data_IF_403636104144
#
_entry.id   IF_403636104144
#
_cell.length_a   1.000
_cell.length_b   1.000
_cell.length_c   1.000
_cell.angle_alpha   90.00
_cell.angle_beta   90.00
_cell.angle_gamma   90.00
#
_symmetry.space_group_name_H-M   'P 1'
#
loop_
_entity.id
_entity.type
_entity.pdbx_description
1 polymer ?
#
# COMPACT_ATOMS: atom_id res chain seq x y z
N UNK A 1 10.77 15.80 18.13
CA UNK A 1 10.17 14.52 17.24
C UNK A 1 9.10 15.71 15.77
N UNK A 2 9.64 15.22 14.90
CA UNK A 2 8.30 16.38 13.92
C UNK A 2 7.37 15.24 14.11
N UNK A 3 6.07 15.72 14.91
CA UNK A 3 5.03 15.19 14.53
C UNK A 3 4.44 14.69 12.96
N UNK A 4 3.90 13.86 12.46
CA UNK A 4 3.56 13.58 11.38
C UNK A 4 2.36 14.68 11.31
N UNK A 5 2.23 15.81 9.40
CA UNK A 5 0.79 16.00 10.17
C UNK A 5 0.00 14.33 9.58
N UNK A 6 -0.31 13.99 8.59
CA UNK A 6 -0.85 12.93 8.46
C UNK A 6 -0.82 11.27 8.66
N UNK A 7 -0.84 10.94 10.36
CA UNK A 7 -0.19 10.02 11.15
C UNK A 7 -0.75 8.64 10.44
N UNK A 8 0.08 8.04 9.43
CA UNK A 8 -0.53 6.73 8.53
C UNK A 8 0.44 5.85 8.31
N UNK A 9 0.36 4.39 8.27
CA UNK A 9 1.48 3.65 7.50
C UNK A 9 0.19 2.57 7.32
N UNK A 10 0.30 2.31 5.89
CA UNK A 10 -0.64 1.36 5.53
C UNK A 10 -0.01 -0.02 4.69
N UNK A 11 0.98 -0.15 4.86
CA UNK A 11 1.89 -1.11 4.05
C UNK A 11 3.22 -1.68 5.24
N UNK A 12 2.61 -2.46 6.18
CA UNK A 12 3.94 -3.55 6.88
C UNK A 12 3.43 -5.01 7.30
N UNK A 13 4.68 -5.35 7.46
CA UNK A 13 5.01 -6.91 7.02
C UNK A 13 5.49 -7.54 8.77
N UNK A 14 4.70 -8.65 9.21
CA UNK A 14 5.02 -9.58 9.80
C UNK A 14 5.66 -10.82 9.66
N UNK A 15 5.50 -11.71 11.27
CA UNK A 15 6.31 -12.71 11.24
C UNK A 15 5.16 -13.31 10.65
N UNK A 16 3.89 -13.48 9.69
CA UNK A 16 2.87 -14.37 8.61
C UNK A 16 3.91 -14.04 7.97
N UNK A 17 4.55 -13.46 7.07
CA UNK A 17 5.04 -13.16 5.86
C UNK A 17 6.79 -13.64 5.86
N UNK A 18 7.85 -12.16 5.81
CA UNK A 18 8.75 -12.34 5.97
C UNK A 18 9.64 -10.95 6.77
N UNK A 19 8.09 -10.51 7.55
CA UNK A 19 8.81 -9.28 8.71
C UNK A 19 9.14 -10.04 9.86
N UNK A 20 9.91 -9.77 10.44
CA UNK A 20 10.34 -10.16 11.65
C UNK A 20 9.97 -9.91 13.46
N UNK A 21 8.81 -9.03 13.19
CA UNK A 21 8.22 -8.73 14.23
C UNK A 21 6.65 -9.62 14.21
N UNK A 22 6.30 -9.49 15.20
CA UNK A 22 4.38 -10.27 15.68
C UNK A 22 3.93 -8.86 14.82
N UNK A 23 2.40 -9.26 14.88
CA UNK A 23 1.17 -8.00 14.97
C UNK A 23 1.32 -6.71 16.23
N UNK A 24 1.42 -7.27 17.32
CA UNK A 24 0.98 -6.69 18.37
C UNK A 24 2.76 -5.64 18.43
N UNK A 25 3.96 -6.36 18.30
CA UNK A 25 5.20 -5.36 17.89
C UNK A 25 5.08 -4.43 16.75
N UNK A 26 4.11 -4.61 15.77
CA UNK A 26 4.31 -3.47 14.91
C UNK A 26 3.00 -2.26 15.49
N UNK A 27 2.02 -2.67 16.35
CA UNK A 27 1.14 -1.99 16.65
C UNK A 27 2.49 -1.21 17.91
N UNK A 28 2.36 -1.37 18.56
CA UNK A 28 3.59 -0.82 19.70
C UNK A 28 4.56 0.11 19.27
N UNK A 29 4.92 -0.36 18.10
CA UNK A 29 6.07 0.42 17.13
C UNK A 29 5.12 2.26 16.62
N UNK A 30 3.99 1.40 15.81
CA UNK A 30 2.87 2.52 15.60
C UNK A 30 2.41 3.50 16.75
N UNK A 31 1.75 3.13 17.95
CA UNK A 31 1.88 3.84 19.28
C UNK A 31 2.66 4.34 19.35
N UNK A 32 3.99 3.98 20.19
CA UNK A 32 4.96 4.89 19.99
C UNK A 32 5.17 6.24 18.92
N UNK A 33 4.80 5.87 18.05
CA UNK A 33 5.50 6.80 16.72
C UNK A 33 4.26 7.83 16.78
N UNK A 34 3.34 7.59 17.70
CA UNK A 34 2.12 8.14 17.25
C UNK A 34 1.48 8.46 15.84
N UNK A 35 1.59 7.20 15.20
CA UNK A 35 0.35 7.02 14.39
C UNK A 35 -1.09 6.95 14.79
N UNK A 36 -2.20 7.12 13.65
CA UNK A 36 -3.63 7.33 13.93
C UNK A 36 -4.25 5.76 13.30
N UNK A 37 -3.35 5.49 12.31
CA UNK A 37 -4.00 4.72 11.34
C UNK A 37 -2.67 3.36 11.23
N UNK A 38 -2.99 2.08 11.40
CA UNK A 38 -1.60 0.87 10.48
C UNK A 38 -2.66 -0.09 9.98
N UNK A 39 -1.73 -0.32 8.67
CA UNK A 39 -2.09 -1.29 8.36
C UNK A 39 -1.82 -2.29 8.21
N UNK A 40 -1.95 -3.97 8.89
CA UNK A 40 -1.14 -4.99 8.60
C UNK A 40 -1.06 -5.34 7.17
N UNK A 41 -0.32 -6.27 6.26
CA UNK A 41 -0.23 -6.22 4.78
C UNK A 41 0.77 -7.49 4.31
N UNK A 42 0.87 -8.21 5.30
CA UNK A 42 1.55 -9.43 4.96
C UNK A 42 1.19 -9.60 3.91
N UNK A 43 2.61 -10.64 2.68
CA UNK A 43 2.43 -11.30 1.61
C UNK A 43 1.64 -12.05 1.36
N UNK A 44 0.24 -12.33 0.46
CA UNK A 44 -0.47 -13.13 0.09
C UNK A 44 -0.35 -14.59 -0.34
N UNK A 45 0.91 -14.99 -0.34
CA UNK A 45 1.56 -16.09 -0.86
C UNK A 45 1.90 -17.20 0.15
N UNK A 46 2.41 -16.03 1.73
CA UNK A 46 2.59 -16.71 2.75
C UNK A 46 0.85 -17.43 3.55
N UNK A 47 -0.10 -15.88 3.59
CA UNK A 47 -1.07 -16.13 4.17
C UNK A 47 -2.34 -16.83 3.66
N UNK A 48 -2.42 -16.81 2.57
CA UNK A 48 -3.33 -17.40 1.73
C UNK A 48 -3.77 -19.14 2.12
N UNK A 49 -4.70 -19.47 2.51
CA UNK A 49 -4.37 -20.96 2.90
C UNK A 49 -4.67 -21.21 4.15
N UNK A 50 -3.90 -22.13 4.90
CA UNK A 50 -4.11 -22.48 6.32
C UNK A 50 -4.07 -21.54 7.61
N UNK A 51 -3.00 -20.37 7.37
CA UNK A 51 -3.11 -19.62 8.62
C UNK A 51 -3.84 -18.19 8.04
N UNK A 52 -4.51 -18.03 7.08
CA UNK A 52 -5.30 -16.54 7.32
C UNK A 52 -6.36 -16.44 7.89
N UNK A 53 -7.53 -17.53 8.14
CA UNK A 53 -8.21 -16.99 9.10
C UNK A 53 -7.76 -16.81 10.67
N UNK A 54 -6.65 -17.54 11.06
CA UNK A 54 -5.76 -16.92 12.04
C UNK A 54 -5.03 -15.48 12.14
N UNK A 55 -4.38 -15.24 10.61
CA UNK A 55 -3.98 -13.68 10.45
C UNK A 55 -5.12 -12.82 11.15
N UNK A 56 -6.21 -13.01 10.19
CA UNK A 56 -7.45 -11.80 10.13
C UNK A 56 -7.76 -11.44 11.69
N UNK A 57 -7.61 -12.78 12.42
CA UNK A 57 -8.17 -12.90 13.90
C UNK A 57 -7.65 -12.63 14.41
N UNK A 58 -6.31 -12.48 14.51
CA UNK A 58 -5.01 -11.63 15.19
C UNK A 58 -4.94 -10.31 14.82
N UNK A 59 -5.06 -10.02 13.88
CA UNK A 59 -5.04 -8.47 13.45
C UNK A 59 -6.28 -7.47 14.41
N UNK A 60 -7.33 -8.47 14.17
CA UNK A 60 -8.87 -7.72 14.54
C UNK A 60 -8.58 -7.74 16.21
N UNK A 61 -8.34 -8.93 16.83
CA UNK A 61 -8.25 -8.79 18.27
C UNK A 61 -7.07 -7.97 18.76
N UNK A 62 -5.62 -7.78 17.95
CA UNK A 62 -5.11 -7.01 18.87
C UNK A 62 -5.49 -5.36 18.33
N UNK A 63 -5.51 -5.15 17.41
CA UNK A 63 -6.42 -3.92 16.84
C UNK A 63 -7.57 -2.84 17.61
N UNK A 64 -8.49 -4.61 18.49
CA UNK A 64 -9.22 -3.90 19.23
C UNK A 64 -8.99 -3.61 20.76
N UNK A 65 -7.32 -4.16 20.82
CA UNK A 65 -6.95 -3.42 21.87
C UNK A 65 -6.07 -2.65 21.73
N UNK A 66 -5.77 -2.08 21.12
CA UNK A 66 -4.76 -1.35 20.34
C UNK A 66 -5.75 0.56 20.41
N UNK A 67 -4.98 1.44 21.25
CA UNK A 67 -5.15 2.92 20.86
C UNK A 67 -5.57 3.44 19.69
N UNK A 68 -4.88 3.39 18.52
CA UNK A 68 -4.87 3.20 16.93
C UNK A 68 -6.39 2.72 16.17
N UNK A 69 -6.19 3.24 15.02
CA UNK A 69 -7.05 2.28 14.15
C UNK A 69 -5.89 1.57 13.38
N UNK A 70 -6.57 -0.21 13.64
CA UNK A 70 -5.52 -1.36 13.26
C UNK A 70 -6.58 -1.45 11.74
N UNK A 71 -6.13 -1.90 10.35
CA UNK A 71 -6.74 -2.29 9.21
C UNK A 71 -6.02 -3.77 9.30
N UNK A 72 -6.48 -4.89 8.81
CA UNK A 72 -6.26 -6.01 8.54
C UNK A 72 -6.54 -6.20 6.76
N UNK A 73 -5.02 -5.88 6.13
CA UNK A 73 -5.29 -5.55 4.90
C UNK A 73 -4.23 -7.68 4.29
N UNK A 74 -3.55 -7.28 3.09
CA UNK A 74 -2.56 -8.11 2.58
C UNK A 74 -2.05 -7.64 1.18
N UNK A 75 -1.02 -7.73 1.05
CA UNK A 75 -0.06 -7.55 0.22
C UNK A 75 -0.53 -8.42 -0.83
N UNK A 76 -1.07 -8.46 -1.90
CA UNK A 76 -1.08 -9.79 -3.29
C UNK A 76 -0.02 -9.59 -3.99
N UNK A 77 0.14 -10.48 -4.84
CA UNK A 77 1.37 -9.96 -6.47
C UNK A 77 0.42 -9.75 -7.52
N UNK A 78 0.95 -9.14 -8.34
CA UNK A 78 -0.10 -8.65 -9.26
C UNK A 78 1.39 -9.84 -10.32
N UNK A 79 0.41 -11.26 -11.50
CA UNK A 79 1.12 -12.04 -12.01
C UNK A 79 0.41 -11.81 -13.42
N UNK A 80 0.61 -12.40 -14.77
CA UNK A 80 0.25 -12.24 -16.36
C UNK A 80 -1.41 -12.96 -15.88
N UNK A 81 -1.72 -13.82 -15.27
CA UNK A 81 -2.87 -14.08 -15.27
C UNK A 81 -4.03 -13.76 -13.92
N UNK A 82 -3.43 -12.36 -13.62
CA UNK A 82 -4.25 -11.15 -12.74
C UNK A 82 -3.62 -11.55 -11.26
N UNK A 83 -4.18 -10.76 -10.00
CA UNK A 83 -3.52 -11.07 -8.67
C UNK A 83 -3.85 -12.35 -7.90
N UNK A 84 -2.69 -13.09 -6.94
CA UNK A 84 -3.24 -13.95 -5.97
C UNK A 84 -3.83 -13.95 -5.27
N UNK A 85 -4.43 -12.59 -4.98
CA UNK A 85 -5.53 -12.91 -3.78
C UNK A 85 -7.10 -12.79 -4.18
N UNK A 86 -7.22 -14.85 -3.79
CA UNK A 86 -9.18 -15.01 -4.23
C UNK A 86 -9.86 -13.59 -3.35
N UNK A 87 -11.14 -13.85 -4.43
CA UNK A 87 -12.40 -13.31 -3.53
C UNK A 87 -12.82 -13.58 -2.23
N UNK A 88 -12.59 -14.95 -2.03
CA UNK A 88 -13.39 -15.34 -0.82
C UNK A 88 -11.90 -14.13 0.59
N UNK A 89 -10.63 -14.28 0.36
CA UNK A 89 -9.60 -13.25 0.91
C UNK A 89 -10.17 -12.15 1.23
N UNK A 90 -10.32 -11.29 0.01
CA UNK A 90 -10.70 -10.18 0.01
C UNK A 90 -11.69 -9.66 0.77
N UNK A 91 -12.99 -10.49 0.35
CA UNK A 91 -14.22 -10.19 1.21
C UNK A 91 -14.00 -9.60 2.63
N UNK A 92 -13.11 -10.32 2.95
CA UNK A 92 -12.28 -10.48 4.82
C UNK A 92 -11.65 -9.41 5.49
N UNK A 93 -11.29 -9.03 4.51
CA UNK A 93 -10.19 -7.70 4.84
C UNK A 93 -10.69 -6.53 4.48
N UNK A 94 -10.34 -5.48 5.26
CA UNK A 94 -10.12 -3.86 5.02
C UNK A 94 -10.22 -3.32 3.13
N UNK A 95 -8.75 -3.39 3.28
CA UNK A 95 -8.19 -3.50 1.81
C UNK A 95 -7.30 -4.66 1.23
N UNK A 96 -7.01 -4.24 0.31
CA UNK A 96 -6.09 -5.23 -0.27
C UNK A 96 -5.07 -4.05 -1.44
N UNK A 97 -3.57 -4.14 -1.11
CA UNK A 97 -2.87 -3.64 -1.80
C UNK A 97 -1.80 -5.14 -2.39
N UNK A 98 -1.79 -4.77 -4.03
CA UNK A 98 -1.10 -5.58 -4.88
C UNK A 98 0.28 -5.23 -5.29
N UNK A 99 0.85 -5.55 -6.02
CA UNK A 99 2.46 -5.02 -6.12
C UNK A 99 3.04 -6.25 -7.26
N UNK A 100 3.87 -5.35 -8.15
CA UNK A 100 4.78 -5.76 -9.01
C UNK A 100 6.17 -6.76 -8.59
N UNK A 101 6.30 -8.04 -7.99
CA UNK A 101 7.01 -8.59 -7.54
C UNK A 101 7.43 -9.65 -8.46
N UNK A 102 7.10 -9.77 -9.68
CA UNK A 102 7.84 -10.44 -10.70
C UNK A 102 8.60 -9.70 -11.08
N UNK A 103 9.74 -10.64 -12.03
CA UNK A 103 10.45 -9.58 -13.11
C UNK A 103 10.06 -9.55 -14.45
N UNK A 104 10.37 -8.39 -14.36
CA UNK A 104 9.67 -7.55 -15.83
C UNK A 104 10.93 -6.85 -16.86
N UNK A 105 10.89 -6.80 -18.14
CA UNK A 105 11.90 -6.80 -18.95
C UNK A 105 11.67 -5.34 -19.35
N UNK A 106 10.67 -4.98 -19.25
CA UNK A 106 10.36 -3.58 -20.14
C UNK A 106 9.32 -2.70 -19.11
N UNK A 107 9.45 -1.06 -19.36
CA UNK A 107 8.18 -0.35 -18.82
C UNK A 107 7.15 -0.78 -18.87
N UNK A 108 6.44 -1.40 -20.62
CA UNK A 108 5.22 -1.64 -21.06
C UNK A 108 4.75 -3.32 -20.23
N UNK A 109 5.54 -3.97 -20.47
CA UNK A 109 5.38 -5.04 -19.34
C UNK A 109 5.28 -5.01 -17.97
N UNK A 110 5.70 -4.11 -17.31
CA UNK A 110 5.16 -3.76 -15.83
C UNK A 110 3.77 -2.97 -16.03
N UNK A 111 3.57 -2.01 -16.84
CA UNK A 111 2.34 -1.32 -16.64
C UNK A 111 1.24 -2.07 -16.97
N UNK A 112 1.85 -2.91 -18.20
CA UNK A 112 0.40 -4.33 -18.49
C UNK A 112 0.12 -4.92 -17.22
N UNK A 113 0.81 -5.19 -16.27
CA UNK A 113 0.92 -5.90 -15.33
C UNK A 113 -0.17 -5.39 -14.37
N UNK A 114 -0.09 -3.94 -14.20
CA UNK A 114 -0.85 -3.09 -13.19
C UNK A 114 -1.88 -2.54 -14.17
N UNK A 115 -2.09 -2.66 -14.90
CA UNK A 115 -3.28 -2.31 -15.70
C UNK A 115 -4.47 -3.42 -15.85
N UNK A 116 -4.13 -4.72 -15.52
CA UNK A 116 -4.63 -5.71 -15.01
C UNK A 116 -5.11 -5.57 -13.67
N UNK A 117 -4.17 -5.16 -12.58
CA UNK A 117 -4.84 -4.47 -11.37
C UNK A 117 -5.68 -3.64 -10.84
N UNK A 118 -5.54 -2.84 -11.67
CA UNK A 118 -6.72 -1.54 -11.90
C UNK A 118 -8.09 -2.02 -12.46
N UNK A 119 -7.98 -3.02 -13.28
CA UNK A 119 -9.33 -3.36 -13.28
C UNK A 119 -9.96 -4.54 -12.47
N UNK A 120 -9.36 -5.21 -11.45
CA UNK A 120 -9.95 -6.32 -10.47
C UNK A 120 -10.52 -5.65 -9.66
N UNK A 121 -11.58 -5.95 -9.26
CA UNK A 121 -12.51 -5.68 -8.08
C UNK A 121 -12.37 -5.74 -6.63
N UNK A 122 -11.16 -6.42 -6.65
CA UNK A 122 -10.58 -6.88 -5.30
C UNK A 122 -9.41 -6.00 -4.52
N UNK A 123 -9.38 -5.29 -5.82
CA UNK A 123 -7.88 -4.72 -5.22
C UNK A 123 -8.14 -3.16 -4.87
N UNK A 124 -7.39 -2.65 -4.21
CA UNK A 124 -7.69 -1.07 -3.47
C UNK A 124 -6.79 -0.02 -3.82
N UNK A 125 -5.74 -0.73 -3.60
CA UNK A 125 -4.58 0.16 -3.73
C UNK A 125 -3.23 -1.14 -4.53
N UNK A 126 -2.72 0.54 -5.72
CA UNK A 126 -1.06 -0.41 -6.35
C UNK A 126 -0.44 -0.22 -5.02
N UNK A 127 0.71 -0.87 -4.66
CA UNK A 127 1.98 -0.95 -3.36
C UNK A 127 3.13 -0.49 -4.70
N UNK A 128 3.82 0.28 -4.47
CA UNK A 128 5.13 0.64 -4.41
C UNK A 128 5.60 1.53 -6.32
N UNK A 129 4.53 2.07 -6.58
CA UNK A 129 4.23 1.56 -8.32
C UNK A 129 5.60 2.95 -8.65
N UNK A 130 6.10 1.86 -9.54
CA UNK A 130 7.47 2.90 -10.47
C UNK A 130 8.65 2.34 -9.62
N UNK A 131 8.60 1.37 -8.72
CA UNK A 131 10.03 0.90 -8.26
C UNK A 131 10.67 -0.20 -9.26
N UNK A 132 10.24 -0.67 -9.89
CA UNK A 132 10.59 -1.19 -11.30
C UNK A 132 11.38 0.07 -12.22
N UNK A 133 10.83 1.14 -12.29
CA UNK A 133 11.46 1.93 -13.34
C UNK A 133 13.31 2.26 -13.54
N UNK A 134 13.75 2.35 -12.15
CA UNK A 134 14.85 2.62 -12.61
C UNK A 134 15.98 0.98 -13.26
N UNK A 135 15.12 0.50 -13.77
CA UNK A 135 15.79 -1.22 -13.97
C UNK A 135 15.11 -1.43 -15.32
N UNK A 136 13.97 -1.21 -15.55
CA UNK A 136 13.43 -1.56 -17.08
C UNK A 136 13.02 0.10 -17.73
N UNK A 137 13.38 1.21 -17.19
CA UNK A 137 13.07 2.35 -17.82
C UNK A 137 11.93 2.83 -17.67
N UNK A 138 11.57 4.08 -18.21
CA UNK A 138 10.53 5.23 -17.59
C UNK A 138 9.87 4.79 -18.59
N UNK A 139 8.11 4.66 -18.18
CA UNK A 139 7.05 4.83 -19.12
C UNK A 139 7.17 6.43 -20.08
N UNK A 140 6.78 6.13 -21.13
CA UNK A 140 6.13 7.52 -21.26
C UNK A 140 4.98 8.36 -21.01
N UNK A 141 4.91 9.79 -20.75
CA UNK A 141 3.36 10.47 -20.53
C UNK A 141 2.26 10.11 -20.70
N UNK A 142 1.95 9.20 -21.98
CA UNK A 142 0.67 9.09 -22.38
C UNK A 142 0.58 7.27 -21.98
N UNK A 143 1.83 6.71 -21.45
CA UNK A 143 1.24 5.10 -20.84
C UNK A 143 1.15 5.22 -19.25
N UNK A 144 1.64 6.43 -18.68
CA UNK A 144 1.42 6.86 -17.06
C UNK A 144 -0.09 7.69 -16.82
N UNK A 145 -0.87 8.31 -18.49
CA UNK A 145 -1.91 8.59 -18.52
C UNK A 145 -2.82 7.64 -18.45
N UNK A 146 -2.78 6.63 -19.16
CA UNK A 146 -3.98 5.03 -19.09
C UNK A 146 -3.80 4.68 -18.27
N UNK A 147 -2.93 4.66 -17.38
CA UNK A 147 -2.52 4.10 -15.79
C UNK A 147 -3.66 5.22 -15.25
N UNK A 148 -3.53 6.33 -15.20
CA UNK A 148 -4.30 7.38 -14.38
C UNK A 148 -5.83 6.61 -14.80
N UNK A 149 -6.07 7.41 -16.01
CA UNK A 149 -7.39 6.94 -16.16
C UNK A 149 -8.21 5.78 -16.00
N UNK A 150 -7.38 4.84 -15.90
CA UNK A 150 -7.79 3.28 -15.11
C UNK A 150 -8.20 2.96 -13.69
N UNK A 151 -7.16 4.00 -13.34
CA UNK A 151 -7.16 4.01 -11.62
C UNK A 151 -8.37 4.73 -11.11
N UNK A 152 -8.35 6.37 -11.81
CA UNK A 152 -9.78 7.17 -11.72
C UNK A 152 -11.52 6.14 -12.14
N UNK A 153 -11.04 5.68 -13.23
CA UNK A 153 -12.35 4.91 -13.95
C UNK A 153 -12.98 4.20 -12.53
N UNK A 154 -11.84 3.32 -12.09
CA UNK A 154 -12.09 2.22 -11.29
C UNK A 154 -11.84 2.33 -9.51
N UNK A 155 -11.79 3.66 -9.37
CA UNK A 155 -11.49 3.90 -7.74
C UNK A 155 -10.29 3.44 -7.57
N UNK A 156 -9.29 3.14 -7.60
CA UNK A 156 -8.00 2.42 -7.21
C UNK A 156 -7.15 3.44 -6.71
N UNK A 157 -6.23 3.40 -5.65
CA UNK A 157 -5.21 4.26 -5.07
C UNK A 157 -4.04 3.93 -5.37
N UNK A 158 -3.23 4.93 -4.77
CA UNK A 158 -1.67 4.41 -5.02
C UNK A 158 -0.58 4.79 -3.50
N UNK A 159 -0.20 4.14 -3.52
CA UNK A 159 1.05 4.31 -2.17
C UNK A 159 1.92 4.89 -2.99
N UNK A 160 1.91 6.14 -1.92
CA UNK A 160 3.18 6.56 -1.79
C UNK A 160 4.31 5.87 -0.67
N UNK A 161 5.14 5.64 -1.67
CA UNK A 161 6.11 4.12 -0.41
C UNK A 161 7.26 5.23 -0.15
N UNK A 162 7.72 5.29 1.43
CA UNK A 162 8.92 5.98 2.10
C UNK A 162 10.32 4.81 1.59
N UNK A 163 10.23 3.80 1.30
CA UNK A 163 11.08 2.89 1.27
C UNK A 163 11.70 2.76 -0.23
N UNK A 164 11.00 2.53 -1.30
CA UNK A 164 11.39 2.56 -2.66
C UNK A 164 11.42 4.57 -2.90
N UNK A 165 10.70 5.55 -2.28
CA UNK A 165 10.66 6.48 -2.73
C UNK A 165 10.01 7.19 -3.76
N UNK A 166 8.94 5.88 -4.25
CA UNK A 166 8.07 6.34 -5.53
C UNK A 166 6.36 6.84 -5.08
N UNK A 167 5.66 6.81 -5.99
CA UNK A 167 5.65 7.48 -6.97
C UNK A 167 6.67 8.60 -7.15
N UNK A 168 6.52 9.05 -8.55
CA UNK A 168 7.30 10.63 -8.48
C UNK A 168 6.59 11.79 -8.06
N UNK A 169 7.07 13.16 -8.03
CA UNK A 169 6.28 14.35 -7.66
C UNK A 169 4.99 14.62 -8.61
N UNK A 170 4.94 14.02 -9.95
CA UNK A 170 4.95 14.83 -11.00
C UNK A 170 3.38 13.60 -11.11
N UNK A 171 3.80 12.54 -10.72
CA UNK A 171 2.68 11.19 -10.69
C UNK A 171 1.55 11.48 -9.67
N UNK A 172 2.04 11.74 -8.60
CA UNK A 172 1.10 12.45 -7.46
C UNK A 172 0.61 13.52 -7.77
N UNK A 173 1.49 14.67 -8.06
CA UNK A 173 0.39 15.59 -8.72
C UNK A 173 -0.82 15.44 -9.39
N UNK A 174 -0.92 14.87 -10.44
CA UNK A 174 -2.08 14.37 -11.28
C UNK A 174 -2.64 13.24 -10.44
N UNK A 175 -2.49 12.40 -9.44
CA UNK A 175 -3.50 11.33 -8.89
C UNK A 175 -4.05 12.66 -7.98
N UNK A 176 -3.59 13.39 -7.72
CA UNK A 176 -4.39 15.05 -7.16
C UNK A 176 -5.68 15.30 -7.59
N UNK A 177 -4.99 16.04 -8.85
CA UNK A 177 -5.75 16.54 -9.88
C UNK A 177 -6.76 15.91 -10.31
N UNK A 178 -6.43 14.81 -10.51
CA UNK A 178 -7.58 13.56 -10.42
C UNK A 178 -8.70 13.24 -9.83
N UNK A 179 -8.64 13.20 -8.33
CA UNK A 179 -8.97 13.04 -6.99
C UNK A 179 -8.90 11.46 -7.43
N UNK A 180 -7.86 11.24 -7.43
CA UNK A 180 -7.45 9.74 -7.46
C UNK A 180 -6.53 9.42 -5.67
N UNK A 181 -6.91 8.62 -4.59
CA UNK A 181 -6.66 8.64 -3.49
C UNK A 181 -5.24 8.13 -3.68
N UNK A 182 -4.40 8.54 -2.16
CA UNK A 182 -3.21 7.92 -1.83
C UNK A 182 -3.10 7.55 -0.49
N UNK A 183 -1.60 6.94 -0.28
CA UNK A 183 -1.44 6.30 1.34
C UNK A 183 -0.44 6.28 1.49
N UNK A 184 0.55 6.39 2.38
CA UNK A 184 1.60 6.56 3.09
C UNK A 184 2.47 4.94 3.46
N UNK A 185 3.15 4.79 3.03
CA UNK A 185 3.70 3.29 3.28
C UNK A 185 5.49 3.09 3.66
N UNK A 186 5.44 2.74 4.68
CA UNK A 186 7.17 2.03 5.06
C UNK A 186 7.45 0.93 4.37
N UNK A 187 6.59 0.22 4.17
CA UNK A 187 6.78 -1.13 3.50
C UNK A 187 7.92 -2.07 4.99
N UNK A 188 7.59 -2.30 5.95
CA UNK A 188 8.31 -1.85 7.12
C UNK A 188 8.24 -4.13 7.32
N UNK A 189 9.60 -4.67 7.27
CA UNK A 189 9.68 -5.92 7.81
C UNK A 189 9.95 -5.87 9.05
N UNK A 190 10.51 -4.98 9.96
CA UNK A 190 10.58 -4.84 11.33
C UNK A 190 9.97 -3.96 12.30
N UNK A 191 9.58 -4.10 13.06
CA UNK A 191 8.83 -2.71 14.07
C UNK A 191 9.25 -1.62 13.93
N UNK A 192 10.98 -1.23 14.12
CA UNK A 192 11.16 0.14 14.25
C UNK A 192 11.29 0.71 12.99
N UNK A 193 10.96 -0.03 12.11
CA UNK A 193 10.35 0.60 10.27
C UNK A 193 8.87 1.35 10.36
N UNK A 194 8.40 0.61 11.04
CA UNK A 194 6.67 1.03 11.03
C UNK A 194 7.17 2.49 11.40
N UNK A 195 6.18 3.33 10.52
CA UNK A 195 5.65 4.64 10.49
C UNK A 195 6.58 5.67 10.21
N UNK A 196 7.63 4.82 9.59
CA UNK A 196 9.10 5.35 8.59
C UNK A 196 8.73 6.15 6.98
N UNK A 197 7.25 6.97 7.18
CA UNK A 197 6.77 7.15 6.25
C UNK A 197 7.10 8.92 5.97
N UNK A 198 8.26 9.22 6.63
CA UNK A 198 8.32 10.87 6.28
C UNK A 198 9.14 11.40 5.36
N UNK A 199 9.26 10.25 4.29
CA UNK A 199 9.54 10.60 2.69
C UNK A 199 8.43 11.03 1.58
N UNK A 200 6.80 9.72 2.14
CA UNK A 200 5.85 9.91 1.49
C UNK A 200 5.00 11.29 1.89
N UNK A 201 5.47 11.75 3.15
CA UNK A 201 4.12 12.96 3.79
C UNK A 201 4.98 14.06 3.28
N UNK A 202 6.84 14.51 2.81
CA UNK A 202 6.89 15.35 2.73
C UNK A 202 6.88 15.12 1.31
N UNK A 203 6.95 14.21 0.03
CA UNK A 203 6.80 14.34 -1.12
C UNK A 203 5.14 15.14 -0.96
N UNK A 204 4.45 14.25 -0.80
CA UNK A 204 2.85 14.67 -1.04
C UNK A 204 2.01 15.67 -0.64
N UNK A 205 2.96 16.39 0.60
CA UNK A 205 2.92 18.02 0.64
C UNK A 205 3.03 18.42 -0.36
N UNK A 206 4.43 18.29 -0.84
CA UNK A 206 5.23 19.37 -1.83
C UNK A 206 4.04 19.46 -2.86
N UNK A 207 3.46 17.86 -3.39
CA UNK A 207 2.80 17.97 -4.33
C UNK A 207 1.27 18.61 -4.18
N UNK A 208 0.87 19.23 -3.57
CA UNK A 208 0.18 20.19 -2.84
C UNK A 208 -1.37 19.10 -1.91
N UNK A 209 -1.17 18.44 -1.43
CA UNK A 209 -1.84 16.68 -0.87
C UNK A 209 -2.47 17.66 0.36
N UNK A 210 -3.65 17.75 0.61
CA UNK A 210 -4.57 17.67 1.61
C UNK A 210 -4.97 16.50 2.08
N UNK A 211 -5.67 16.22 3.51
CA UNK A 211 -6.27 15.13 4.10
C UNK A 211 -7.10 14.46 3.31
N UNK A 212 -8.39 15.20 2.55
CA UNK A 212 -9.05 15.00 1.65
C UNK A 212 -8.62 14.03 0.19
N UNK A 213 -7.34 13.72 -0.05
CA UNK A 213 -6.56 13.49 -1.32
C UNK A 213 -6.12 12.03 -0.53
N UNK A 214 -6.30 11.49 0.53
CA UNK A 214 -5.72 10.37 1.01
C UNK A 214 -6.93 9.46 1.56
N UNK A 215 -6.53 8.43 1.01
CA UNK A 215 -7.13 6.84 1.50
C UNK A 215 -7.15 6.78 2.94
N UNK A 216 -8.65 6.18 3.40
CA UNK A 216 -8.88 6.07 5.28
C UNK A 216 -8.80 7.65 5.59
N UNK A 217 -9.21 8.52 4.88
CA UNK A 217 -8.68 10.15 5.52
C UNK A 217 -9.80 10.33 6.71
N UNK A 218 -10.89 9.31 7.14
CA UNK A 218 -11.72 9.17 8.69
C UNK A 218 -11.11 8.85 9.25
N UNK A 219 -9.76 7.76 9.62
CA UNK A 219 -8.90 7.73 10.83
C UNK A 219 -8.09 8.48 11.03
N UNK A 220 -7.56 9.45 9.92
CA UNK A 220 -6.65 10.37 10.39
C UNK A 220 -6.62 11.51 10.98
#
# INVERSE_FOLDING_TARGET
MNMLGFPHDTHTHTVYSDGIGSIADNIASAEEKGLKLLGITDHSHYVVGKTFNRYVREIRRWGNESEITVLAGIEGNITPNGIDVPDFVAKKLDYVIVSVHEWVDTPEEYLELVKLALIDENVDVIGHFGANFPYVGFPSVEELNEVLELAEANGKAFEISSRYRVPELDFIRECIKRGIKLTFASDAHFPEGVGNVGWSEKVFKKAGGKREDLLFEEFL
#
